data_IF_518229227908
#
_entry.id   IF_518229227908
#
_cell.length_a   1.000
_cell.length_b   1.000
_cell.length_c   1.000
_cell.angle_alpha   90.00
_cell.angle_beta   90.00
_cell.angle_gamma   90.00
#
_symmetry.space_group_name_H-M   'P 1'
#
loop_
_entity.id
_entity.type
_entity.pdbx_description
1 polymer ?
#
# COMPACT_ATOMS: atom_id res chain seq x y z
N UNK A 1 8.36 -24.26 56.44
CA UNK A 1 7.64 -24.10 55.45
C UNK A 1 7.68 -22.94 55.08
N UNK A 2 8.37 -22.22 55.19
CA UNK A 2 8.79 -20.89 53.97
C UNK A 2 9.42 -20.88 53.13
N UNK A 3 10.66 -21.79 52.53
CA UNK A 3 11.18 -22.01 51.77
C UNK A 3 10.33 -22.48 50.61
N UNK A 4 9.32 -23.28 50.71
CA UNK A 4 8.79 -24.22 49.43
C UNK A 4 7.84 -23.00 49.12
N UNK A 5 7.04 -21.77 49.74
CA UNK A 5 6.30 -21.26 49.06
C UNK A 5 6.60 -19.50 48.63
N UNK A 6 8.15 -19.53 49.05
CA UNK A 6 9.06 -18.30 47.82
C UNK A 6 9.41 -19.53 46.71
N UNK A 7 9.71 -21.00 46.89
CA UNK A 7 9.70 -21.84 45.31
C UNK A 7 8.48 -21.74 44.22
N UNK A 8 7.31 -21.65 45.07
CA UNK A 8 6.32 -22.18 44.40
C UNK A 8 5.99 -20.75 43.64
N UNK A 9 6.53 -19.46 44.66
CA UNK A 9 6.01 -18.20 43.68
C UNK A 9 6.93 -17.52 42.94
N UNK A 10 8.29 -18.24 42.75
CA UNK A 10 9.09 -17.66 41.97
C UNK A 10 9.02 -18.26 40.15
N UNK A 11 8.81 -19.86 40.54
CA UNK A 11 7.94 -20.40 39.81
C UNK A 11 6.79 -20.19 38.69
N UNK A 12 5.79 -19.40 39.21
CA UNK A 12 4.66 -18.78 39.14
C UNK A 12 5.03 -17.93 38.08
N UNK A 13 5.90 -16.93 39.45
CA UNK A 13 6.96 -15.53 38.32
C UNK A 13 7.09 -16.01 37.11
N UNK A 14 7.80 -17.12 37.01
CA UNK A 14 9.06 -17.49 36.13
C UNK A 14 7.69 -18.20 34.65
N UNK A 15 6.93 -18.79 34.93
CA UNK A 15 6.06 -19.18 34.06
C UNK A 15 5.17 -18.32 33.50
N UNK A 16 4.85 -17.38 34.33
CA UNK A 16 3.70 -16.12 33.96
C UNK A 16 4.88 -15.29 32.41
N UNK A 17 6.37 -14.99 33.15
CA UNK A 17 6.95 -14.50 32.04
C UNK A 17 6.85 -14.93 30.80
N UNK A 18 7.27 -16.39 30.69
CA UNK A 18 7.43 -17.06 29.88
C UNK A 18 6.16 -17.24 28.79
N UNK A 19 4.99 -16.93 29.31
CA UNK A 19 3.41 -17.14 28.75
C UNK A 19 3.22 -15.70 28.29
N UNK A 20 4.10 -14.54 28.63
CA UNK A 20 3.65 -13.02 28.54
C UNK A 20 5.01 -13.13 26.88
N UNK A 21 6.18 -13.95 26.94
CA UNK A 21 6.90 -13.95 25.77
C UNK A 21 6.47 -14.59 24.38
N UNK A 22 5.44 -15.57 25.32
CA UNK A 22 4.66 -16.73 24.02
C UNK A 22 3.52 -15.94 23.57
N UNK A 23 3.62 -15.06 23.29
CA UNK A 23 2.20 -14.25 22.71
C UNK A 23 2.58 -13.49 21.74
N UNK A 24 4.10 -13.22 21.64
CA UNK A 24 4.70 -12.49 21.02
C UNK A 24 4.71 -12.93 19.11
N UNK A 25 4.47 -13.91 19.27
CA UNK A 25 4.61 -14.86 17.98
C UNK A 25 3.10 -15.33 16.71
N UNK A 26 2.46 -13.98 17.03
CA UNK A 26 1.34 -13.48 16.08
C UNK A 26 1.29 -12.33 15.87
N UNK A 27 2.93 -11.48 15.68
CA UNK A 27 2.96 -10.54 15.04
C UNK A 27 3.82 -10.58 13.41
N UNK A 28 3.05 -11.73 12.52
CA UNK A 28 3.00 -11.59 11.30
C UNK A 28 1.71 -10.94 11.05
N UNK A 29 1.52 -10.14 10.62
CA UNK A 29 0.38 -8.96 10.21
C UNK A 29 0.76 -9.23 8.77
N UNK A 30 0.36 -10.47 7.87
CA UNK A 30 -0.12 -10.93 6.46
C UNK A 30 1.04 -9.64 6.02
N UNK A 31 2.23 -9.75 5.44
CA UNK A 31 2.87 -9.95 4.08
C UNK A 31 2.34 -11.01 3.15
N UNK A 32 0.75 -11.12 2.95
CA UNK A 32 0.65 -11.71 2.03
C UNK A 32 0.89 -10.77 1.10
N UNK A 33 1.91 -10.97 0.08
CA UNK A 33 1.69 -10.43 -1.00
C UNK A 33 0.78 -11.23 -2.20
N UNK A 34 -0.18 -11.35 -2.34
CA UNK A 34 -1.47 -11.03 -2.77
C UNK A 34 -1.22 -10.51 -3.91
N UNK A 35 0.16 -10.84 -4.55
CA UNK A 35 -0.06 -10.06 -6.19
C UNK A 35 -0.67 -11.07 -6.59
N UNK A 36 -1.95 -10.67 -6.65
CA UNK A 36 -3.54 -11.52 -7.74
C UNK A 36 -2.62 -11.13 -9.05
N UNK A 37 -1.94 -12.05 -10.04
CA UNK A 37 -1.75 -12.02 -11.06
C UNK A 37 -2.94 -11.59 -12.24
N UNK A 38 -3.44 -10.33 -12.05
CA UNK A 38 -4.59 -9.86 -12.63
C UNK A 38 -3.99 -9.87 -14.28
N UNK A 39 -5.11 -10.38 -15.25
CA UNK A 39 -4.74 -10.47 -16.56
C UNK A 39 -5.12 -9.03 -17.20
N UNK A 40 -4.39 -8.13 -17.12
CA UNK A 40 -4.87 -6.69 -17.85
C UNK A 40 -5.07 -6.39 -19.03
N UNK A 41 -6.57 -5.56 -19.35
CA UNK A 41 -6.40 -4.97 -20.10
C UNK A 41 -5.41 -3.64 -20.65
N UNK A 42 -5.48 -3.35 -21.87
CA UNK A 42 -4.58 -2.42 -22.40
C UNK A 42 -5.03 -0.82 -21.19
N UNK A 43 -3.50 -0.28 -20.95
CA UNK A 43 -4.00 1.21 -20.19
C UNK A 43 -4.05 1.86 -21.12
N UNK A 44 -5.33 2.54 -20.54
CA UNK A 44 -5.62 3.94 -21.46
C UNK A 44 -5.29 5.29 -20.65
N UNK A 45 -4.88 6.77 -20.95
CA UNK A 45 -5.19 8.11 -20.08
C UNK A 45 -6.26 8.34 -20.18
N UNK A 46 -6.77 8.73 -18.99
CA UNK A 46 -8.45 8.99 -18.41
C UNK A 46 -8.26 10.19 -19.33
N UNK A 47 -9.31 10.27 -20.83
CA UNK A 47 -9.56 10.83 -21.59
C UNK A 47 -10.88 12.16 -20.84
N UNK A 48 -10.39 13.24 -20.51
CA UNK A 48 -10.76 14.20 -19.89
C UNK A 48 -9.89 14.63 -18.92
N UNK A 49 -10.16 15.75 -19.02
CA UNK A 49 -9.01 17.06 -17.62
C UNK A 49 -8.55 15.55 -16.12
N UNK A 50 -7.30 15.68 -16.21
CA UNK A 50 -6.67 14.87 -15.16
C UNK A 50 -6.68 15.23 -13.54
N UNK A 51 -8.17 16.53 -13.47
CA UNK A 51 -8.71 17.14 -12.71
C UNK A 51 -9.91 16.79 -12.31
N UNK A 52 -10.75 15.65 -13.00
CA UNK A 52 -12.30 15.64 -12.70
C UNK A 52 -12.19 14.86 -11.63
N UNK A 53 -13.36 15.65 -10.91
CA UNK A 53 -13.52 15.09 -9.22
C UNK A 53 -13.54 14.15 -8.62
N UNK A 54 -14.13 13.46 -9.85
CA UNK A 54 -14.15 11.23 -9.43
C UNK A 54 -12.36 11.00 -9.13
N UNK A 55 -11.39 11.98 -10.38
CA UNK A 55 -9.57 11.86 -9.98
C UNK A 55 -9.42 11.73 -8.87
N UNK A 56 -10.04 12.97 -8.53
CA UNK A 56 -9.42 13.88 -7.26
C UNK A 56 -9.98 13.09 -6.03
N UNK A 57 -11.38 12.79 -5.96
CA UNK A 57 -11.57 11.87 -4.41
C UNK A 57 -10.72 10.87 -4.73
N UNK A 58 -10.59 9.96 -5.84
CA UNK A 58 -9.64 8.40 -5.85
C UNK A 58 -8.11 8.93 -5.19
N UNK A 59 -7.93 9.85 -5.73
CA UNK A 59 -6.25 10.62 -5.22
C UNK A 59 -6.40 10.69 -3.82
N UNK A 60 -7.58 11.91 -3.02
CA UNK A 60 -7.71 11.77 -1.91
C UNK A 60 -7.61 10.72 -0.61
N UNK A 61 -8.71 9.46 -1.44
CA UNK A 61 -9.05 8.04 -0.67
C UNK A 61 -7.58 7.65 -0.96
N UNK A 62 -6.64 7.69 -1.87
CA UNK A 62 -5.34 6.80 -1.60
C UNK A 62 -4.44 7.28 -0.68
N UNK A 63 -4.09 8.94 -0.59
CA UNK A 63 -3.10 9.69 0.76
C UNK A 63 -4.16 9.00 1.52
N UNK A 64 -5.56 9.47 1.86
CA UNK A 64 -6.00 8.86 3.56
C UNK A 64 -5.42 7.35 3.91
N UNK A 65 -6.26 6.56 2.80
CA UNK A 65 -5.95 5.17 3.34
C UNK A 65 -4.56 4.59 3.54
N UNK A 66 -3.43 5.77 3.14
CA UNK A 66 -2.59 5.51 3.25
C UNK A 66 -1.84 5.74 4.73
N UNK A 67 -2.33 7.11 5.10
CA UNK A 67 -1.58 8.10 6.18
C UNK A 67 -2.18 6.89 7.42
N UNK A 68 -3.65 6.19 6.91
CA UNK A 68 -4.17 5.47 7.69
C UNK A 68 -3.42 4.37 7.91
N UNK A 69 -2.40 3.57 7.20
CA UNK A 69 -2.27 2.27 7.42
C UNK A 69 -0.71 2.12 7.90
N UNK A 70 -0.03 3.72 7.31
CA UNK A 70 1.39 3.86 7.47
C UNK A 70 1.68 4.91 8.83
N UNK A 71 0.36 5.39 9.17
CA UNK A 71 0.40 6.30 10.44
C UNK A 71 1.12 7.32 10.05
N UNK A 72 1.12 7.68 8.77
CA UNK A 72 1.97 8.94 8.37
C UNK A 72 0.32 10.25 8.20
N UNK A 73 1.56 11.41 7.68
CA UNK A 73 0.86 12.75 7.68
C UNK A 73 0.90 13.43 5.82
N UNK A 74 0.77 12.71 5.34
CA UNK A 74 1.11 12.79 3.93
C UNK A 74 -0.17 14.28 3.45
N UNK A 75 -0.13 14.97 2.86
CA UNK A 75 -0.86 16.18 2.94
C UNK A 75 -1.05 16.24 1.10
N UNK A 76 -2.34 15.77 0.32
CA UNK A 76 -2.79 15.81 -1.11
C UNK A 76 -2.52 16.74 -1.12
N UNK A 77 -1.71 17.70 -2.50
CA UNK A 77 -1.57 18.49 -3.39
C UNK A 77 -2.59 18.92 -4.44
N UNK A 78 -2.41 18.05 -5.69
CA UNK A 78 -3.04 17.78 -6.82
C UNK A 78 -2.48 16.31 -7.34
N UNK A 79 -3.13 16.01 -8.49
CA UNK A 79 -3.02 14.98 -9.65
C UNK A 79 -2.11 15.37 -10.17
N UNK A 80 -1.36 14.48 -10.78
CA UNK A 80 -0.26 15.53 -12.67
C UNK A 80 -0.27 14.10 -12.98
N UNK A 81 -0.88 13.03 -13.18
CA UNK A 81 -1.34 12.23 -13.93
C UNK A 81 -2.20 11.17 -13.35
N UNK A 82 -3.01 10.47 -14.77
CA UNK A 82 -4.37 9.16 -14.08
C UNK A 82 -4.33 8.41 -15.26
N UNK A 83 -4.22 7.52 -15.29
CA UNK A 83 -4.80 6.52 -16.58
C UNK A 83 -5.36 5.54 -15.65
N UNK A 84 -6.07 4.66 -16.54
CA UNK A 84 -7.41 3.85 -16.58
C UNK A 84 -7.17 2.86 -16.89
N UNK A 85 -7.11 1.31 -16.50
CA UNK A 85 -6.59 -0.01 -16.45
C UNK A 85 -7.52 -0.51 -16.34
N UNK A 86 -8.49 -1.11 -17.11
CA UNK A 86 -9.40 -2.40 -17.29
C UNK A 86 -9.04 -3.81 -16.90
N UNK A 87 -9.84 -4.31 -15.74
CA UNK A 87 -9.61 -5.47 -15.22
C UNK A 87 -10.91 -5.92 -14.71
N UNK A 88 -11.06 -6.87 -13.61
CA UNK A 88 -12.20 -7.25 -13.10
C UNK A 88 -13.02 -6.10 -12.29
N UNK A 89 -12.95 -4.87 -12.65
CA UNK A 89 -13.48 -3.85 -12.55
C UNK A 89 -12.41 -2.24 -12.90
N UNK A 90 -12.14 -1.89 -12.74
CA UNK A 90 -11.01 -0.53 -12.98
C UNK A 90 -9.75 0.07 -11.94
N UNK A 91 -8.47 -0.52 -12.36
CA UNK A 91 -7.34 0.34 -11.32
C UNK A 91 -7.22 1.56 -12.08
N UNK A 92 -7.03 2.61 -11.36
CA UNK A 92 -6.68 4.17 -11.73
C UNK A 92 -5.40 3.95 -11.18
N UNK A 93 -4.29 4.41 -11.81
CA UNK A 93 -2.93 4.91 -11.74
C UNK A 93 -2.58 5.47 -11.81
N UNK A 94 -2.40 6.92 -10.64
CA UNK A 94 -2.47 7.65 -10.48
C UNK A 94 -0.91 8.29 -9.86
N UNK A 95 -0.38 9.35 -10.39
CA UNK A 95 0.58 9.76 -10.06
C UNK A 95 0.68 11.47 -9.86
N UNK A 96 0.38 11.03 -8.36
CA UNK A 96 0.20 12.46 -6.99
C UNK A 96 1.54 13.17 -6.85
N UNK A 97 1.16 14.05 -6.39
CA UNK A 97 1.97 15.61 -5.97
C UNK A 97 1.35 15.41 -4.10
N UNK A 98 2.44 15.37 -3.26
CA UNK A 98 2.08 15.61 -1.43
C UNK A 98 2.75 15.92 -1.11
N UNK A 99 2.53 16.82 -0.22
CA UNK A 99 3.00 17.32 1.29
C UNK A 99 3.86 16.83 1.87
N UNK A 100 4.74 16.35 2.13
CA UNK A 100 5.42 15.62 3.61
C UNK A 100 6.26 16.48 4.47
N UNK A 101 5.97 16.75 5.40
CA UNK A 101 6.87 17.49 6.23
C UNK A 101 6.91 19.05 5.53
N UNK A 102 6.21 19.69 4.80
CA UNK A 102 5.83 20.90 4.15
C UNK A 102 7.10 20.87 2.75
N UNK A 103 7.53 19.50 2.21
CA UNK A 103 7.88 19.38 0.99
C UNK A 103 7.59 18.63 0.15
N UNK A 104 7.00 19.31 -1.01
CA UNK A 104 6.18 18.02 -2.24
C UNK A 104 7.23 17.14 -2.84
N UNK A 105 6.51 16.39 -2.55
CA UNK A 105 7.15 14.92 -3.29
C UNK A 105 6.10 14.21 -4.21
N UNK A 106 6.63 13.06 -5.03
CA UNK A 106 5.51 12.95 -6.28
C UNK A 106 5.72 10.93 -5.43
N UNK A 107 4.36 10.80 -5.54
CA UNK A 107 4.10 9.35 -5.22
C UNK A 107 3.18 9.02 -6.56
N UNK A 108 3.13 7.08 -6.93
CA UNK A 108 2.52 6.59 -7.78
C UNK A 108 1.48 5.94 -6.92
N UNK A 109 0.19 5.97 -7.04
CA UNK A 109 -0.95 5.32 -6.22
C UNK A 109 -1.11 4.26 -7.15
N UNK A 110 -2.16 2.75 -7.12
CA UNK A 110 -2.93 2.18 -7.84
C UNK A 110 -4.31 1.93 -6.99
N UNK A 111 -5.55 2.71 -7.20
CA UNK A 111 -6.90 2.33 -6.71
C UNK A 111 -7.56 1.32 -7.87
N UNK A 112 -8.09 0.23 -7.14
CA UNK A 112 -9.00 -0.69 -7.39
C UNK A 112 -9.96 -0.05 -7.10
N UNK A 113 -11.15 -0.01 -8.45
CA UNK A 113 -12.96 0.31 -8.11
C UNK A 113 -13.44 -0.46 -8.45
N UNK A 114 -14.49 -1.20 -7.92
CA UNK A 114 -15.88 -1.85 -8.71
C UNK A 114 -17.44 -1.44 -8.04
N UNK A 115 -17.66 -1.00 -9.23
CA UNK A 115 -18.99 -0.10 -8.90
C UNK A 115 -20.04 -0.60 -8.15
N UNK A 116 -19.77 -1.81 -8.92
CA UNK A 116 -20.96 -2.66 -8.69
C UNK A 116 -21.22 -3.12 -7.59
N UNK A 117 -20.00 -3.60 -6.56
CA UNK A 117 -19.98 -4.15 -5.82
C UNK A 117 -19.65 -2.73 -4.18
N UNK A 118 -19.98 -1.52 -4.68
CA UNK A 118 -19.32 -0.39 -3.92
C UNK A 118 -18.02 -0.83 -3.04
N UNK A 119 -16.81 -1.16 -4.02
CA UNK A 119 -15.72 -1.45 -3.81
C UNK A 119 -14.61 -0.86 -3.99
N UNK A 120 -13.65 -0.21 -2.98
CA UNK A 120 -12.30 0.79 -3.15
C UNK A 120 -11.33 0.16 -2.57
N UNK A 121 -10.24 0.17 -3.40
CA UNK A 121 -9.22 -0.47 -2.78
C UNK A 121 -8.07 0.08 -2.90
N UNK A 122 -6.93 0.62 -1.80
CA UNK A 122 -5.62 1.58 -2.37
C UNK A 122 -4.38 -0.06 -2.61
N UNK A 123 -4.32 -0.47 -3.53
CA UNK A 123 -2.99 -1.59 -3.62
C UNK A 123 -2.10 -1.24 -3.91
N UNK A 124 -1.86 -0.01 -3.86
CA UNK A 124 0.16 0.12 -4.01
C UNK A 124 -0.25 2.09 -3.99
N UNK A 125 1.02 2.31 -2.77
CA UNK A 125 1.16 3.55 -2.89
C UNK A 125 2.56 3.54 -2.52
N UNK A 126 3.88 4.14 -3.56
CA UNK A 126 5.04 4.07 -3.08
C UNK A 126 5.64 5.76 -4.09
N UNK A 127 6.68 6.00 -3.12
CA UNK A 127 8.04 7.49 -3.81
C UNK A 127 7.46 6.69 -5.36
N UNK A 128 8.52 7.55 -5.95
CA UNK A 128 7.77 8.00 -7.32
C UNK A 128 9.48 7.37 -7.92
N UNK A 129 10.22 7.89 -7.14
CA UNK A 129 11.72 7.88 -7.21
C UNK A 129 12.12 6.45 -6.92
N UNK A 130 11.03 5.56 -6.38
CA UNK A 130 11.87 3.93 -6.23
C UNK A 130 10.77 2.96 -7.14
N UNK A 131 10.26 3.68 -8.27
CA UNK A 131 10.23 2.44 -9.35
C UNK A 131 11.26 1.97 -9.76
N UNK A 132 11.64 0.93 -9.66
CA UNK A 132 12.63 0.39 -11.01
C UNK A 132 12.26 0.46 -11.92
N UNK A 133 12.70 1.63 -12.77
CA UNK A 133 13.10 1.48 -13.68
C UNK A 133 13.11 -0.14 -14.51
N UNK A 134 11.88 -0.44 -15.20
CA UNK A 134 12.15 -1.58 -16.29
C UNK A 134 13.22 -1.00 -17.34
N UNK A 135 14.23 -1.32 -16.93
CA UNK A 135 15.28 -1.31 -17.90
C UNK A 135 14.75 -2.24 -19.19
N UNK A 136 14.27 -1.29 -20.26
CA UNK A 136 14.01 -1.95 -21.11
C UNK A 136 15.16 -1.57 -22.21
N UNK A 137 16.50 -2.46 -21.96
CA UNK A 137 17.87 -2.41 -22.40
C UNK A 137 18.50 -3.74 -23.14
N UNK A 138 17.33 -4.43 -22.87
CA UNK A 138 18.36 -6.06 -23.30
C UNK A 138 17.51 -7.22 -23.89
N UNK A 139 16.47 -6.07 -25.12
CA UNK A 139 16.02 -6.82 -26.39
C UNK A 139 16.45 -6.33 -27.55
N UNK A 140 17.79 -6.42 -28.42
CA UNK A 140 18.54 -5.48 -29.20
C UNK A 140 19.62 -6.34 -30.03
N UNK A 141 19.50 -7.27 -30.28
CA UNK A 141 20.10 -8.33 -31.69
C UNK A 141 19.46 -8.94 -32.13
N UNK A 142 19.84 -8.66 -33.56
CA UNK A 142 18.80 -9.03 -35.02
C UNK A 142 19.23 -9.96 -35.21
N UNK A 143 18.40 -10.94 -36.21
CA UNK A 143 18.78 -11.97 -37.09
C UNK A 143 19.64 -11.39 -37.97
N UNK A 144 20.58 -12.50 -38.51
CA UNK A 144 21.53 -12.23 -39.98
C UNK A 144 21.69 -13.84 -39.85
#
# INVERSE_FOLDING_TARGET
MKLTTIRFSVAVLLSLLLVLSGVCELGHCFGDDQLIKMNLGGVHDCKGSQNSAEIDSLARFAVLEHNKKENTLLEFARVLKAKEQVVSGKIYHLTLEVIDAGKKTIYEAKVWVKPWMNFMQLQEFKHAHDAPFFTQSDMGAKRH
#
